data_IF_477092491777
#
_entry.id   IF_477092491777
#
_cell.length_a   1.000
_cell.length_b   1.000
_cell.length_c   1.000
_cell.angle_alpha   90.00
_cell.angle_beta   90.00
_cell.angle_gamma   90.00
#
_symmetry.space_group_name_H-M   'P 1'
#
loop_
_entity.id
_entity.type
_entity.pdbx_description
1 polymer ?
#
# COMPACT_ATOMS: atom_id res chain seq x y z
N UNK A 1 -30.03 -22.76 22.61
CA UNK A 1 -28.89 -22.07 22.97
C UNK A 1 -27.94 -23.02 21.96
N UNK A 2 -27.45 -23.99 22.11
CA UNK A 2 -26.64 -24.54 21.50
C UNK A 2 -26.55 -24.54 19.51
N UNK A 3 -28.04 -24.57 19.62
CA UNK A 3 -28.18 -24.04 17.63
C UNK A 3 -28.06 -22.93 17.33
N UNK A 4 -27.92 -21.61 17.98
CA UNK A 4 -27.39 -20.14 17.74
C UNK A 4 -25.88 -20.24 17.27
N UNK A 5 -25.35 -21.09 18.30
CA UNK A 5 -23.66 -21.19 18.27
C UNK A 5 -23.25 -21.60 16.76
N UNK A 6 -24.33 -22.36 16.02
CA UNK A 6 -23.85 -23.05 14.67
C UNK A 6 -24.44 -21.91 13.81
N UNK A 7 -25.14 -20.97 13.65
CA UNK A 7 -25.29 -19.73 13.20
C UNK A 7 -24.38 -19.22 13.08
N UNK A 8 -23.63 -18.55 13.99
CA UNK A 8 -22.91 -17.41 14.29
C UNK A 8 -21.71 -17.42 13.16
N UNK A 9 -21.18 -18.46 12.33
CA UNK A 9 -20.07 -18.53 11.08
C UNK A 9 -21.07 -17.57 10.18
N UNK A 10 -22.14 -18.12 9.76
CA UNK A 10 -23.25 -17.67 8.88
C UNK A 10 -23.18 -16.54 9.11
N UNK A 11 -23.27 -15.50 10.23
CA UNK A 11 -23.61 -14.37 10.56
C UNK A 11 -22.37 -13.69 10.12
N UNK A 12 -21.39 -14.06 10.64
CA UNK A 12 -20.09 -13.25 10.43
C UNK A 12 -19.47 -13.27 8.61
N UNK A 13 -20.11 -14.71 8.04
CA UNK A 13 -20.10 -14.68 6.61
C UNK A 13 -20.99 -13.48 6.06
N UNK A 14 -22.20 -13.40 6.64
CA UNK A 14 -22.82 -12.28 6.15
C UNK A 14 -22.43 -10.92 6.27
N UNK A 15 -21.80 -10.63 6.97
CA UNK A 15 -20.79 -9.35 7.39
C UNK A 15 -20.26 -8.97 6.20
N UNK A 16 -19.02 -10.55 6.04
CA UNK A 16 -18.10 -10.98 4.96
C UNK A 16 -18.93 -10.26 3.38
N UNK A 17 -19.96 -10.72 3.44
CA UNK A 17 -20.84 -10.43 1.73
C UNK A 17 -21.24 -9.03 2.10
N UNK A 18 -21.40 -8.47 2.57
CA UNK A 18 -22.23 -6.91 3.08
C UNK A 18 -20.81 -6.05 2.77
N UNK A 19 -19.55 -6.62 3.22
CA UNK A 19 -18.13 -6.15 3.04
C UNK A 19 -18.09 -6.11 1.53
N UNK A 20 -17.80 -7.23 1.06
CA UNK A 20 -17.66 -7.59 -0.26
C UNK A 20 -18.77 -6.38 -1.70
N UNK A 21 -20.24 -6.29 -1.27
CA UNK A 21 -20.95 -5.58 -1.78
C UNK A 21 -20.06 -3.45 -1.67
N UNK A 22 -19.92 -3.45 -0.33
CA UNK A 22 -19.60 -2.19 0.36
C UNK A 22 -18.15 -2.23 -0.52
N UNK A 23 -17.52 -3.04 -0.69
CA UNK A 23 -16.26 -3.05 -1.95
C UNK A 23 -16.42 -2.82 -2.86
N UNK A 24 -17.34 -3.23 -4.06
CA UNK A 24 -17.85 -3.32 -4.88
C UNK A 24 -17.91 -1.82 -5.45
N UNK A 25 -18.90 -1.29 -4.49
CA UNK A 25 -19.71 -0.24 -4.86
C UNK A 25 -18.39 1.13 -4.56
N UNK A 26 -17.38 0.92 -4.32
CA UNK A 26 -16.56 1.69 -4.09
C UNK A 26 -15.66 2.01 -5.26
N UNK A 27 -14.72 0.61 -5.21
CA UNK A 27 -14.30 0.33 -6.79
C UNK A 27 -14.99 0.71 -8.29
N UNK A 28 -16.15 0.84 -7.86
CA UNK A 28 -17.15 1.54 -9.14
C UNK A 28 -17.12 2.94 -9.09
N UNK A 29 -16.91 3.67 -7.89
CA UNK A 29 -17.34 4.90 -7.35
C UNK A 29 -15.47 5.14 -8.21
N UNK A 30 -14.76 4.36 -7.59
CA UNK A 30 -13.30 4.81 -7.91
C UNK A 30 -12.84 4.77 -9.21
N UNK A 31 -13.46 3.49 -9.68
CA UNK A 31 -13.36 3.56 -11.66
C UNK A 31 -13.97 4.38 -12.19
N UNK A 32 -14.60 5.68 -12.22
CA UNK A 32 -15.70 6.69 -12.63
C UNK A 32 -14.41 7.61 -12.59
N UNK A 33 -13.94 7.80 -10.97
CA UNK A 33 -13.09 9.01 -10.69
C UNK A 33 -11.92 8.64 -11.64
N UNK A 34 -11.37 7.69 -11.59
CA UNK A 34 -10.14 7.18 -12.62
C UNK A 34 -10.25 7.53 -13.77
N UNK A 35 -11.50 7.33 -14.37
CA UNK A 35 -11.61 7.19 -15.87
C UNK A 35 -12.27 8.66 -16.09
N UNK A 36 -12.77 9.90 -15.27
CA UNK A 36 -13.04 11.01 -15.38
C UNK A 36 -11.75 12.16 -15.93
N UNK A 37 -12.27 12.54 -17.62
CA UNK A 37 -11.31 13.18 -17.92
C UNK A 37 -11.24 14.57 -17.10
N UNK A 38 -10.08 14.52 -16.76
CA UNK A 38 -9.38 16.06 -15.63
C UNK A 38 -9.21 16.83 -16.70
N UNK A 39 -9.30 18.33 -16.47
CA UNK A 39 -7.82 19.02 -16.91
C UNK A 39 -6.94 19.25 -15.64
N UNK A 40 -6.23 19.05 -15.48
CA UNK A 40 -4.60 19.34 -15.12
C UNK A 40 -4.27 20.47 -14.74
N UNK A 41 -5.11 21.15 -14.51
CA UNK A 41 -5.01 23.13 -14.69
C UNK A 41 -4.06 23.37 -13.21
N UNK A 42 -3.83 23.05 -12.51
CA UNK A 42 -3.42 23.59 -11.06
C UNK A 42 -1.69 22.57 -11.47
N UNK A 43 -0.62 23.45 -12.13
CA UNK A 43 0.78 23.25 -11.46
C UNK A 43 1.45 23.97 -10.85
N UNK A 44 1.83 23.22 -9.80
CA UNK A 44 3.03 24.26 -8.79
C UNK A 44 4.43 23.04 -8.64
N UNK A 45 5.58 23.60 -8.54
CA UNK A 45 6.82 22.48 -8.75
C UNK A 45 6.75 21.72 -7.91
N UNK A 46 7.13 20.22 -8.29
CA UNK A 46 7.38 19.35 -7.08
C UNK A 46 8.61 18.75 -6.41
N UNK A 47 8.95 18.55 -5.66
CA UNK A 47 9.71 17.66 -5.63
C UNK A 47 9.93 16.23 -4.70
N UNK A 48 10.47 15.13 -5.77
CA UNK A 48 10.14 13.95 -5.50
C UNK A 48 11.34 13.35 -4.77
N UNK A 49 11.08 12.57 -3.40
CA UNK A 49 12.63 12.04 -2.79
C UNK A 49 12.21 10.27 -3.00
N UNK A 50 13.32 9.93 -3.86
CA UNK A 50 12.85 8.38 -3.62
C UNK A 50 14.28 7.73 -2.93
N UNK A 51 13.76 7.36 -1.44
CA UNK A 51 14.73 6.52 -0.78
C UNK A 51 15.10 5.55 -2.03
N UNK A 52 16.34 4.63 -2.26
CA UNK A 52 16.86 3.41 -2.65
C UNK A 52 17.82 2.99 -1.78
N UNK A 53 17.84 1.88 -1.74
CA UNK A 53 18.57 0.86 -0.98
C UNK A 53 18.98 -0.80 -2.10
N UNK A 54 19.94 -0.91 -2.41
CA UNK A 54 20.16 -2.22 -3.24
C UNK A 54 19.96 -2.43 -4.38
N UNK A 55 19.91 -3.26 -5.40
CA UNK A 55 19.37 -3.47 -6.56
C UNK A 55 17.95 -4.51 -6.38
N UNK A 56 17.07 -3.86 -6.44
CA UNK A 56 15.68 -4.08 -6.77
C UNK A 56 15.13 -4.94 -7.97
N UNK A 57 14.46 -6.05 -8.67
CA UNK A 57 14.14 -5.74 -9.57
C UNK A 57 13.49 -4.68 -10.67
N UNK A 58 13.68 -4.71 -11.70
CA UNK A 58 13.41 -3.25 -12.62
C UNK A 58 13.48 -2.28 -11.75
N UNK A 59 14.60 -1.68 -10.94
CA UNK A 59 14.95 -0.61 -10.38
C UNK A 59 15.35 0.48 -11.46
N UNK A 60 16.05 0.19 -12.23
CA UNK A 60 15.96 1.13 -13.41
C UNK A 60 15.12 1.48 -14.04
N UNK A 61 13.99 0.69 -14.31
CA UNK A 61 12.54 1.22 -15.00
C UNK A 61 11.61 1.78 -13.80
N UNK A 62 11.79 1.52 -12.81
CA UNK A 62 10.78 2.26 -11.72
C UNK A 62 11.32 3.54 -11.12
N UNK A 63 12.85 3.79 -11.37
CA UNK A 63 13.29 4.74 -11.54
C UNK A 63 12.78 5.54 -13.17
N UNK A 64 13.16 5.25 -13.76
CA UNK A 64 13.35 6.38 -14.69
C UNK A 64 11.66 6.62 -15.03
N UNK A 65 10.95 6.21 -14.51
CA UNK A 65 9.46 6.32 -14.64
C UNK A 65 9.22 7.97 -13.97
N UNK A 66 9.72 7.82 -12.80
CA UNK A 66 9.80 9.51 -11.96
C UNK A 66 10.59 10.73 -13.07
N UNK A 67 11.58 10.21 -13.65
CA UNK A 67 12.36 11.18 -14.51
C UNK A 67 11.22 11.53 -16.01
N UNK A 68 10.62 10.30 -16.65
CA UNK A 68 10.31 10.66 -17.80
C UNK A 68 8.30 11.33 -17.67
N UNK A 69 8.51 11.95 -16.74
CA UNK A 69 6.80 12.96 -16.46
C UNK A 69 6.46 13.59 -17.11
N UNK A 70 5.69 14.28 -17.66
CA UNK A 70 5.13 15.29 -18.44
C UNK A 70 4.63 16.24 -17.51
N UNK A 71 5.82 17.41 -16.96
CA UNK A 71 5.39 18.09 -16.29
C UNK A 71 6.73 19.01 -16.24
N UNK A 72 6.23 20.69 -15.70
CA UNK A 72 7.04 21.49 -15.96
C UNK A 72 8.33 21.85 -15.75
N UNK A 73 7.82 22.10 -14.47
CA UNK A 73 8.62 21.69 -13.30
C UNK A 73 8.64 21.08 -12.36
N UNK A 74 10.15 20.21 -11.91
CA UNK A 74 10.07 19.13 -10.74
C UNK A 74 11.32 18.39 -10.82
N UNK A 75 11.72 18.36 -9.58
CA UNK A 75 12.93 17.57 -8.84
C UNK A 75 12.94 16.56 -8.35
N UNK A 76 13.82 15.96 -8.82
CA UNK A 76 14.00 14.47 -8.00
C UNK A 76 14.99 13.79 -7.81
N UNK A 77 14.48 14.17 -6.01
CA UNK A 77 16.16 13.44 -5.53
C UNK A 77 16.41 11.39 -5.13
N UNK A 78 17.57 11.38 -5.18
CA UNK A 78 17.43 9.91 -4.78
C UNK A 78 18.57 9.61 -3.97
N UNK A 79 18.13 9.57 -2.97
CA UNK A 79 18.82 9.21 -1.82
C UNK A 79 19.32 7.16 -1.30
N UNK A 80 20.67 7.29 -0.99
CA UNK A 80 21.52 5.97 -0.65
C UNK A 80 22.13 6.01 0.77
N UNK A 81 22.16 5.33 1.58
CA UNK A 81 22.87 5.28 2.60
C UNK A 81 24.25 5.00 2.18
N UNK A 82 24.97 3.74 1.43
CA UNK A 82 26.01 3.39 1.50
C UNK A 82 26.49 4.05 0.09
N UNK A 83 28.19 4.67 0.41
CA UNK A 83 28.49 4.46 -1.37
C UNK A 83 29.23 3.70 -1.98
N UNK A 84 29.13 2.11 -1.49
CA UNK A 84 29.14 1.01 -2.17
C UNK A 84 27.55 0.10 -2.46
N UNK A 85 26.46 1.21 -2.35
CA UNK A 85 25.25 0.50 -2.23
C UNK A 85 25.62 0.19 -4.35
N UNK A 86 24.68 -0.91 -4.95
CA UNK A 86 24.74 -1.46 -5.92
C UNK A 86 24.12 -0.53 -6.74
N UNK A 87 22.82 0.41 -6.05
CA UNK A 87 21.85 1.26 -6.74
C UNK A 87 22.77 2.35 -7.52
N UNK A 88 23.79 2.84 -7.08
CA UNK A 88 24.18 4.32 -7.69
C UNK A 88 25.00 3.88 -8.85
N UNK A 89 25.31 3.05 -9.31
CA UNK A 89 25.52 3.75 -10.94
C UNK A 89 23.90 3.20 -11.86
N UNK A 90 23.15 2.38 -11.26
CA UNK A 90 22.04 2.76 -12.09
C UNK A 90 21.16 4.35 -12.13
N UNK A 91 21.53 4.43 -10.63
CA UNK A 91 20.72 6.33 -10.53
C UNK A 91 21.83 7.47 -11.46
N UNK A 92 23.01 7.29 -11.47
CA UNK A 92 24.05 7.55 -12.37
C UNK A 92 23.90 7.56 -13.74
N UNK A 93 23.45 6.18 -14.58
CA UNK A 93 22.98 6.31 -15.62
C UNK A 93 21.58 7.03 -16.50
N UNK A 94 20.86 6.99 -14.78
CA UNK A 94 19.71 7.74 -15.24
C UNK A 94 19.47 9.58 -15.10
N UNK A 95 20.76 9.80 -14.65
CA UNK A 95 21.38 10.92 -14.36
C UNK A 95 21.75 11.72 -16.18
N UNK A 96 23.05 10.27 -16.54
CA UNK A 96 23.17 10.42 -17.73
C UNK A 96 22.03 10.37 -18.99
N UNK A 97 21.12 9.14 -18.66
CA UNK A 97 20.31 9.87 -19.73
C UNK A 97 18.54 11.14 -19.88
N UNK A 98 18.74 11.29 -18.51
CA UNK A 98 18.11 12.83 -18.51
C UNK A 98 19.04 14.04 -18.13
N UNK A 99 19.86 14.64 -18.94
CA UNK A 99 21.00 15.38 -18.76
C UNK A 99 20.11 17.24 -18.75
N UNK A 100 18.90 16.98 -18.70
CA UNK A 100 17.81 18.30 -18.83
C UNK A 100 17.12 18.92 -17.80
N UNK A 101 16.93 17.25 -17.10
CA UNK A 101 15.90 17.27 -15.94
C UNK A 101 17.13 17.65 -14.44
N UNK A 102 16.00 18.08 -13.55
CA UNK A 102 16.46 18.52 -12.50
C UNK A 102 16.52 17.34 -11.51
N UNK A 103 17.77 16.50 -11.92
CA UNK A 103 17.85 15.22 -11.12
C UNK A 103 19.43 15.10 -9.82
N UNK A 104 19.27 15.01 -8.76
CA UNK A 104 20.38 14.89 -7.74
C UNK A 104 20.34 13.57 -7.03
N UNK A 105 21.61 13.00 -6.88
CA UNK A 105 21.88 11.69 -6.29
C UNK A 105 22.85 12.24 -4.70
N UNK A 106 21.83 11.52 -3.51
CA UNK A 106 22.40 12.76 -2.15
C UNK A 106 22.96 10.66 -1.74
N UNK A 107 24.33 10.44 -1.17
CA UNK A 107 24.79 9.62 -0.35
C UNK A 107 25.35 10.02 0.94
N UNK A 108 24.69 9.86 1.97
CA UNK A 108 24.62 10.42 2.98
C UNK A 108 24.35 9.09 3.98
N UNK A 109 25.19 8.61 5.31
CA UNK A 109 25.12 7.33 6.13
C UNK A 109 24.83 8.27 7.60
N UNK A 110 24.49 8.98 7.48
CA UNK A 110 23.57 9.94 8.56
C UNK A 110 22.25 8.67 9.56
N UNK A 111 22.41 8.46 10.49
CA UNK A 111 20.95 7.83 11.17
C UNK A 111 20.83 8.87 11.89
N UNK A 112 19.33 8.40 11.85
CA UNK A 112 18.77 9.80 13.03
C UNK A 112 17.94 8.62 13.60
N UNK A 113 17.59 7.51 13.58
CA UNK A 113 16.34 6.50 14.12
C UNK A 113 16.49 5.56 13.68
N UNK A 114 15.70 3.95 14.51
CA UNK A 114 15.99 2.49 13.84
C UNK A 114 15.19 2.31 12.37
N UNK A 115 14.72 3.77 12.05
CA UNK A 115 13.82 3.54 10.90
C UNK A 115 15.19 4.02 9.10
N UNK A 116 15.47 3.47 8.34
CA UNK A 116 16.58 4.16 8.08
C UNK A 116 16.04 4.40 6.56
N UNK A 117 14.43 4.31 5.88
CA UNK A 117 14.48 4.87 5.26
C UNK A 117 13.74 6.00 5.47
N UNK A 118 13.38 6.99 6.50
CA UNK A 118 13.05 8.05 7.58
C UNK A 118 14.69 8.95 7.51
N UNK A 119 15.73 7.88 7.61
CA UNK A 119 16.85 8.81 7.92
C UNK A 119 17.19 9.05 6.50
N UNK A 120 17.06 8.30 5.37
CA UNK A 120 17.47 8.62 3.96
C UNK A 120 17.05 9.52 3.89
N UNK A 121 15.28 9.75 4.19
CA UNK A 121 14.86 10.73 3.91
C UNK A 121 14.73 12.56 4.62
N UNK A 122 15.20 12.15 5.49
CA UNK A 122 15.56 13.57 6.24
C UNK A 122 17.14 13.89 5.20
N UNK A 123 18.23 12.82 5.72
CA UNK A 123 19.19 13.37 4.65
C UNK A 123 19.00 14.54 3.06
N UNK A 124 17.95 13.72 2.26
CA UNK A 124 17.90 14.36 0.91
C UNK A 124 17.00 15.49 1.47
N UNK A 125 16.16 16.07 2.32
CA UNK A 125 14.57 16.71 2.76
C UNK A 125 15.63 18.21 2.41
N UNK A 126 17.21 18.42 3.39
CA UNK A 126 17.50 19.51 2.87
C UNK A 126 17.76 20.13 1.19
N UNK A 127 17.67 19.52 0.33
CA UNK A 127 17.89 19.66 -1.09
C UNK A 127 17.01 19.74 -1.73
N UNK A 128 15.56 19.45 -0.87
CA UNK A 128 14.11 19.94 -2.03
C UNK A 128 14.45 20.82 -1.76
N UNK A 129 13.64 21.71 -3.33
CA UNK A 129 13.61 22.90 -3.24
C UNK A 129 12.25 23.21 -3.39
N UNK A 130 10.76 22.69 -3.77
CA UNK A 130 9.69 23.09 -4.00
C UNK A 130 9.01 22.89 -2.80
N UNK A 131 7.97 23.79 -2.62
CA UNK A 131 6.47 23.52 -1.56
C UNK A 131 5.90 22.09 -1.64
N UNK A 132 5.45 21.82 -3.20
CA UNK A 132 5.10 19.91 -2.43
C UNK A 132 6.28 18.77 -2.82
N UNK A 133 6.00 18.40 -1.88
CA UNK A 133 6.83 17.39 -1.30
C UNK A 133 6.38 16.11 -1.87
N UNK A 134 7.12 14.89 -2.40
CA UNK A 134 6.42 13.45 -3.22
C UNK A 134 7.67 12.44 -2.04
N UNK A 135 7.19 11.81 -1.23
CA UNK A 135 7.98 10.82 -1.17
C UNK A 135 6.86 9.11 -1.75
N UNK A 136 7.94 8.60 -2.57
CA UNK A 136 7.64 6.99 -3.11
C UNK A 136 8.93 6.21 -2.93
N UNK A 137 8.42 4.87 -2.77
CA UNK A 137 9.21 4.08 -2.50
C UNK A 137 9.74 3.46 -4.32
N UNK A 138 11.53 3.00 -3.57
CA UNK A 138 12.00 2.37 -4.75
C UNK A 138 11.23 1.64 -5.91
N UNK A 139 10.05 0.68 -5.54
CA UNK A 139 9.78 -0.28 -6.25
C UNK A 139 8.23 -0.32 -6.86
N UNK A 140 7.83 1.38 -6.82
CA UNK A 140 6.88 1.66 -7.39
C UNK A 140 7.29 2.34 -9.26
N UNK A 141 6.26 2.32 -9.55
CA UNK A 141 6.17 2.20 -11.14
C UNK A 141 4.90 3.21 -11.28
N UNK A 142 5.10 4.88 -12.28
CA UNK A 142 3.98 5.41 -12.49
C UNK A 142 4.32 6.09 -14.40
N UNK A 143 3.13 6.54 -14.49
CA UNK A 143 2.82 6.65 -15.96
C UNK A 143 2.90 8.40 -15.97
N UNK A 144 3.46 8.72 -17.13
CA UNK A 144 3.83 10.22 -17.65
C UNK A 144 3.08 11.23 -16.53
N UNK A 145 1.47 11.10 -16.27
CA UNK A 145 0.79 12.10 -15.85
C UNK A 145 0.45 12.54 -14.06
N UNK A 146 1.70 11.48 -13.86
CA UNK A 146 1.19 11.67 -12.40
C UNK A 146 1.62 12.41 -11.56
N UNK A 147 2.68 13.79 -11.91
CA UNK A 147 3.00 14.53 -10.69
C UNK A 147 1.85 15.25 -11.46
N UNK A 148 0.90 15.78 -12.66
CA UNK A 148 0.19 16.24 -12.57
C UNK A 148 -0.94 15.76 -11.57
N UNK A 149 -1.59 14.84 -11.76
CA UNK A 149 -2.38 14.02 -10.73
C UNK A 149 -2.33 14.60 -9.51
N UNK A 150 -1.13 14.14 -8.40
CA UNK A 150 -0.54 14.93 -7.40
C UNK A 150 -0.73 16.25 -7.14
N UNK A 151 -0.07 17.25 -7.84
CA UNK A 151 -0.19 18.53 -7.78
C UNK A 151 -1.66 19.12 -7.85
N UNK A 152 -2.62 18.53 -8.73
CA UNK A 152 -3.64 19.10 -8.75
C UNK A 152 -4.56 18.52 -7.59
N UNK A 153 -4.35 17.50 -6.53
CA UNK A 153 -4.73 17.55 -5.35
C UNK A 153 -4.60 18.73 -4.35
N UNK A 154 -3.64 19.21 -4.50
CA UNK A 154 -3.27 20.49 -3.47
C UNK A 154 -4.08 21.56 -4.07
N UNK A 155 -4.80 21.64 -5.31
CA UNK A 155 -5.25 22.99 -5.78
C UNK A 155 -6.75 23.14 -4.47
N UNK A 156 -6.98 22.24 -3.55
CA UNK A 156 -7.96 22.39 -2.50
C UNK A 156 -7.12 22.51 -1.36
N UNK A 157 -6.56 24.28 -0.81
CA UNK A 157 -5.94 24.67 0.51
C UNK A 157 -6.16 23.76 1.53
N UNK A 158 -7.30 22.86 1.78
CA UNK A 158 -7.56 22.33 3.01
C UNK A 158 -6.90 20.81 2.56
N UNK A 159 -6.15 20.42 1.63
CA UNK A 159 -5.58 19.25 2.02
C UNK A 159 -4.16 20.11 2.05
N UNK A 160 -3.89 18.81 3.24
CA UNK A 160 -2.47 19.02 3.90
C UNK A 160 -1.57 17.92 3.22
N UNK A 161 -1.73 16.58 2.57
CA UNK A 161 -1.13 15.65 2.48
C UNK A 161 -2.41 14.57 1.28
N UNK A 162 -1.69 14.35 0.22
CA UNK A 162 -2.32 13.56 -0.39
C UNK A 162 -0.88 11.51 -0.56
N UNK A 163 -2.21 11.24 -1.01
CA UNK A 163 -1.91 9.69 -1.61
C UNK A 163 -2.14 9.29 -2.51
N UNK A 164 -1.82 8.27 -3.56
CA UNK A 164 -1.82 7.27 -4.01
C UNK A 164 -2.67 5.90 -3.88
N UNK A 165 -3.64 5.23 -3.68
CA UNK A 165 -3.52 3.83 -4.22
C UNK A 165 -3.15 3.17 -5.24
N UNK A 166 -1.98 1.96 -4.62
CA UNK A 166 -1.17 1.07 -5.64
C UNK A 166 -1.88 -0.50 -5.96
N UNK A 167 -1.48 -1.13 -7.19
CA UNK A 167 -1.66 -2.47 -7.59
C UNK A 167 -0.76 -2.76 -7.38
N UNK A 168 -0.44 -4.33 -7.34
CA UNK A 168 0.58 -5.37 -7.49
C UNK A 168 0.29 -5.59 -8.90
N UNK A 169 2.03 -5.38 -9.64
CA UNK A 169 1.87 -6.37 -10.36
C UNK A 169 3.62 -7.09 -10.56
N UNK A 170 3.05 -8.36 -10.66
CA UNK A 170 4.00 -9.75 -10.47
C UNK A 170 5.01 -9.80 -11.53
N UNK A 171 6.16 -10.29 -11.22
CA UNK A 171 7.13 -10.70 -11.87
C UNK A 171 7.35 -12.11 -12.98
N UNK A 172 6.10 -12.35 -12.52
CA UNK A 172 6.17 -13.72 -13.93
C UNK A 172 5.87 -15.27 -12.63
N UNK A 173 6.55 -15.21 -11.47
CA UNK A 173 6.94 -16.35 -10.99
C UNK A 173 5.49 -16.58 -9.82
N UNK A 174 4.78 -17.50 -9.09
CA UNK A 174 3.86 -18.20 -8.74
C UNK A 174 3.82 -17.21 -7.33
N UNK A 175 4.90 -17.19 -6.36
CA UNK A 175 5.03 -16.48 -5.08
C UNK A 175 4.76 -14.68 -5.78
N UNK A 176 5.32 -14.34 -7.01
CA UNK A 176 5.12 -13.10 -7.35
C UNK A 176 3.59 -12.90 -7.20
N UNK A 177 2.74 -13.72 -8.15
CA UNK A 177 1.57 -14.02 -8.43
C UNK A 177 0.92 -13.76 -7.19
N UNK A 178 0.81 -14.94 -6.04
CA UNK A 178 0.22 -14.47 -5.09
C UNK A 178 0.06 -13.34 -4.38
N UNK A 179 1.54 -12.58 -4.28
CA UNK A 179 1.90 -11.00 -3.62
C UNK A 179 0.86 -10.34 -4.17
N UNK A 180 0.88 -10.31 -5.46
CA UNK A 180 0.48 -9.05 -6.51
C UNK A 180 -1.23 -9.08 -6.12
N UNK A 181 -1.87 -10.24 -6.29
CA UNK A 181 -3.23 -10.87 -5.56
C UNK A 181 -3.05 -10.48 -4.27
N UNK A 182 -2.34 -10.59 -3.04
CA UNK A 182 -2.91 -9.71 -1.67
C UNK A 182 -3.51 -7.95 -2.44
N UNK A 183 -2.17 -7.68 -3.07
CA UNK A 183 -2.42 -6.14 -2.78
C UNK A 183 -4.14 -5.90 -4.01
N UNK A 184 -3.97 -6.18 -5.19
CA UNK A 184 -4.92 -6.03 -5.80
C UNK A 184 -6.54 -6.68 -5.26
N UNK A 185 -6.51 -7.77 -4.44
CA UNK A 185 -7.76 -8.29 -4.24
C UNK A 185 -8.18 -8.13 -2.69
N UNK A 186 -6.66 -7.94 -2.17
CA UNK A 186 -7.47 -7.44 -0.34
C UNK A 186 -7.18 -6.48 0.08
N UNK A 187 -5.92 -5.79 -0.21
CA UNK A 187 -5.56 -4.31 0.36
C UNK A 187 -6.47 -3.66 -0.32
N UNK A 188 -6.76 -3.28 -1.98
CA UNK A 188 -6.55 -2.22 -2.81
C UNK A 188 -8.10 -1.81 -2.26
N UNK A 189 -8.99 -2.97 -2.01
CA UNK A 189 -9.87 -2.94 -2.21
C UNK A 189 -10.70 -2.37 -0.40
N UNK A 190 -9.88 -2.99 0.43
CA UNK A 190 -10.16 -2.57 1.68
C UNK A 190 -10.13 -0.61 1.99
N UNK A 191 -8.69 -0.73 1.17
CA UNK A 191 -8.46 0.89 1.12
C UNK A 191 -8.96 1.58 0.91
N UNK A 192 -10.12 1.67 0.09
CA UNK A 192 -10.75 2.11 -0.59
C UNK A 192 -12.14 2.63 0.32
N UNK A 193 -12.27 2.11 1.57
CA UNK A 193 -13.11 1.77 2.43
C UNK A 193 -13.40 3.70 2.99
N UNK A 194 -12.22 3.35 3.50
CA UNK A 194 -12.35 5.27 4.62
C UNK A 194 -12.51 6.20 3.56
N UNK A 195 -11.74 6.17 2.67
CA UNK A 195 -12.02 7.32 1.06
C UNK A 195 -13.64 7.55 0.71
N UNK A 196 -13.80 6.24 0.41
CA UNK A 196 -15.42 6.42 0.20
C UNK A 196 -16.42 7.29 1.96
N UNK A 197 -16.04 7.14 2.87
CA UNK A 197 -16.68 7.58 3.91
C UNK A 197 -15.93 8.66 4.36
N UNK A 198 -15.07 9.36 3.59
CA UNK A 198 -14.47 10.64 3.95
C UNK A 198 -13.86 10.86 5.14
N UNK A 199 -12.99 9.47 5.73
CA UNK A 199 -12.22 9.00 6.97
C UNK A 199 -10.50 8.66 6.65
N UNK A 200 -10.61 9.23 5.36
CA UNK A 200 -9.25 9.01 5.49
C UNK A 200 -8.10 9.63 6.02
N UNK A 201 -7.47 9.03 6.90
CA UNK A 201 -6.89 9.72 8.13
C UNK A 201 -4.79 10.00 8.17
N UNK A 202 -4.65 8.71 6.60
CA UNK A 202 -3.38 8.27 6.84
C UNK A 202 -3.03 8.34 5.45
N UNK A 203 -1.59 7.97 4.76
CA UNK A 203 -0.94 7.53 3.84
C UNK A 203 -1.20 6.40 3.27
N UNK A 204 -0.76 6.15 2.06
CA UNK A 204 0.09 4.55 1.59
C UNK A 204 1.68 4.70 1.03
N UNK A 205 2.83 4.14 1.65
CA UNK A 205 4.23 4.07 1.39
C UNK A 205 4.25 4.46 0.22
N UNK A 206 3.44 4.06 -1.15
CA UNK A 206 3.56 4.05 -2.42
C UNK A 206 3.41 5.38 -2.89
N UNK A 207 2.91 6.46 -2.61
CA UNK A 207 2.80 8.39 -2.46
C UNK A 207 2.45 8.52 -1.71
N UNK A 208 3.32 9.58 -0.88
CA UNK A 208 3.06 10.32 -0.14
C UNK A 208 3.00 11.99 -0.27
N UNK A 209 2.99 12.44 -0.28
CA UNK A 209 2.25 13.98 -0.93
C UNK A 209 2.28 14.68 -0.10
N UNK A 210 2.70 16.19 0.15
CA UNK A 210 2.45 17.62 1.39
C UNK A 210 3.43 18.15 1.00
N UNK A 211 2.17 19.20 1.71
CA UNK A 211 2.91 20.99 1.32
C UNK A 211 4.43 20.64 2.67
N UNK A 212 5.29 21.29 2.01
CA UNK A 212 6.39 21.46 2.41
C UNK A 212 6.28 22.42 4.35
N UNK A 213 5.24 23.35 4.12
CA UNK A 213 4.79 23.98 5.92
C UNK A 213 4.80 22.66 6.58
N UNK A 214 3.42 22.31 6.37
CA UNK A 214 2.69 20.85 7.16
C UNK A 214 4.10 20.09 7.49
N UNK A 215 4.69 19.57 6.33
CA UNK A 215 5.79 18.62 7.09
C UNK A 215 6.92 19.19 8.01
N UNK A 216 7.34 21.10 7.89
CA UNK A 216 7.80 21.18 8.72
C UNK A 216 7.47 21.45 10.44
N UNK A 217 5.93 22.00 10.01
CA UNK A 217 5.38 22.03 11.26
C UNK A 217 5.13 20.43 12.17
N UNK A 218 5.26 19.28 11.81
CA UNK A 218 5.13 18.34 13.07
C UNK A 218 6.88 17.84 13.30
N UNK A 219 7.94 18.71 12.72
CA UNK A 219 9.33 18.27 13.05
C UNK A 219 9.93 17.27 11.59
N UNK A 220 9.22 17.34 10.52
CA UNK A 220 9.70 16.87 9.23
C UNK A 220 10.18 15.24 9.73
N UNK A 221 11.17 14.87 9.05
CA UNK A 221 11.47 13.45 8.79
C UNK A 221 11.61 12.41 10.34
N UNK A 222 12.20 13.63 11.45
CA UNK A 222 12.90 13.47 12.31
C UNK A 222 11.28 12.60 13.75
N UNK A 223 10.41 13.41 13.08
CA UNK A 223 9.34 12.84 13.91
C UNK A 223 8.87 11.34 13.53
N UNK A 224 9.46 11.02 12.64
CA UNK A 224 8.96 9.35 12.20
C UNK A 224 10.26 8.87 12.53
N UNK A 225 11.14 9.51 12.85
CA UNK A 225 12.57 8.31 12.43
C UNK A 225 12.89 7.23 13.25
N UNK A 226 11.63 6.89 14.37
CA UNK A 226 11.70 5.28 15.01
C UNK A 226 10.21 4.36 14.73
N UNK A 227 9.74 5.10 13.48
CA UNK A 227 8.13 4.74 13.68
C UNK A 227 8.34 3.09 12.40
N UNK A 228 7.85 2.44 12.83
CA UNK A 228 7.62 1.16 11.39
C UNK A 228 7.28 1.69 10.27
N UNK A 229 5.63 1.85 11.14
CA UNK A 229 4.63 2.68 9.88
C UNK A 229 4.57 4.01 9.24
N UNK A 230 5.91 4.64 8.93
CA UNK A 230 5.94 5.82 8.43
C UNK A 230 5.01 6.66 7.59
N UNK A 231 4.48 5.77 6.49
CA UNK A 231 3.04 6.49 5.92
C UNK A 231 1.96 6.64 6.62
N UNK A 232 1.90 5.34 7.33
CA UNK A 232 0.65 5.87 8.17
C UNK A 232 0.50 6.78 9.48
N UNK A 233 2.03 6.78 10.16
CA UNK A 233 2.29 8.31 11.20
C UNK A 233 1.86 9.13 10.20
N UNK A 234 2.99 9.52 9.44
CA UNK A 234 2.78 10.49 8.47
C UNK A 234 1.41 11.24 7.95
N UNK A 235 0.49 10.34 7.53
CA UNK A 235 -0.63 10.78 7.29
C UNK A 235 -1.40 11.19 8.50
N UNK A 236 -1.75 10.42 10.07
CA UNK A 236 -2.07 10.95 10.91
C UNK A 236 -1.50 12.04 11.50
N UNK A 237 -0.21 12.43 11.42
CA UNK A 237 0.41 13.73 12.11
C UNK A 237 -0.39 14.64 11.06
N UNK A 238 -0.42 15.09 9.87
CA UNK A 238 -0.89 16.02 9.15
C UNK A 238 -2.30 16.14 9.16
N UNK A 239 -3.21 14.85 9.57
CA UNK A 239 -4.65 14.91 10.30
C UNK A 239 -4.53 15.26 11.75
N UNK A 240 -3.94 15.41 12.48
CA UNK A 240 -3.86 16.00 13.51
C UNK A 240 -3.71 17.38 13.43
N UNK A 241 -2.86 18.03 12.40
CA UNK A 241 -3.03 19.74 12.44
C UNK A 241 -4.25 20.16 11.64
N UNK A 242 -5.11 19.45 11.40
CA UNK A 242 -6.65 19.83 11.10
C UNK A 242 -6.94 19.94 9.37
N UNK A 243 -5.80 19.41 8.83
CA UNK A 243 -5.35 18.99 7.56
C UNK A 243 -6.68 17.89 6.90
N UNK A 244 -7.00 17.70 5.61
CA UNK A 244 -7.19 16.66 4.79
C UNK A 244 -6.52 15.92 4.50
N UNK A 245 -6.85 14.73 4.34
CA UNK A 245 -6.09 13.70 3.45
C UNK A 245 -6.93 13.03 2.19
N UNK A 246 -6.25 13.55 0.99
CA UNK A 246 -6.90 13.04 -0.11
C UNK A 246 -6.46 12.37 -0.68
N UNK A 247 -7.33 11.24 -1.13
CA UNK A 247 -7.05 10.43 -2.27
C UNK A 247 -7.12 10.66 -3.62
N UNK A 248 -5.43 10.65 -4.36
CA UNK A 248 -5.51 10.49 -5.39
C UNK A 248 -6.50 9.81 -6.21
N UNK A 249 -7.51 10.04 -7.43
CA UNK A 249 -7.81 9.41 -8.26
C UNK A 249 -6.96 8.83 -9.05
N UNK A 250 -5.42 8.17 -9.12
CA UNK A 250 -4.51 7.62 -9.80
C UNK A 250 -4.15 6.34 -8.53
N UNK A 251 -3.53 5.16 -9.75
CA UNK A 251 -3.22 3.63 -8.72
C UNK A 251 -1.77 3.61 -9.58
N UNK A 252 -0.69 3.99 -8.49
CA UNK A 252 0.75 3.53 -8.78
C UNK A 252 0.54 1.96 -9.02
N UNK A 253 1.80 1.27 -9.61
CA UNK A 253 1.89 0.02 -9.86
C UNK A 253 3.18 -0.34 -8.89
N UNK A 254 3.08 -1.60 -7.95
CA UNK A 254 3.71 -1.96 -7.29
C UNK A 254 4.39 -3.15 -7.69
N UNK A 255 5.99 -3.26 -8.20
CA UNK A 255 6.54 -4.19 -8.89
C UNK A 255 6.89 -5.37 -7.74
N UNK A 256 6.24 -6.78 -7.84
CA UNK A 256 6.45 -7.56 -6.99
C UNK A 256 7.07 -8.51 -7.34
N UNK A 257 8.31 -9.17 -6.39
CA UNK A 257 9.64 -9.86 -7.20
C UNK A 257 9.48 -10.79 -5.86
N UNK A 258 8.92 -11.69 -5.16
CA UNK A 258 9.06 -12.58 -4.30
C UNK A 258 9.94 -13.76 -5.11
N UNK A 259 10.78 -14.12 -4.57
CA UNK A 259 11.70 -15.32 -5.34
C UNK A 259 11.01 -16.63 -4.59
N UNK A 260 10.16 -16.95 -3.41
CA UNK A 260 9.93 -17.93 -3.19
C UNK A 260 8.64 -17.63 -2.09
N UNK A 261 8.04 -18.86 -2.01
CA UNK A 261 6.55 -18.63 -1.03
C UNK A 261 7.02 -18.74 0.64
N UNK A 262 8.75 -18.95 1.01
CA UNK A 262 8.90 -18.40 2.60
C UNK A 262 9.01 -17.00 2.20
N UNK A 263 9.27 -16.46 1.26
CA UNK A 263 9.77 -14.74 1.21
C UNK A 263 8.42 -13.80 1.22
N UNK A 264 7.11 -14.59 0.14
CA UNK A 264 6.30 -14.10 -0.18
C UNK A 264 5.63 -14.15 2.05
N UNK A 265 5.34 -14.97 2.20
CA UNK A 265 5.27 -15.44 3.87
C UNK A 265 5.63 -14.25 4.57
N UNK A 266 6.97 -13.91 4.52
CA UNK A 266 7.55 -13.47 5.79
C UNK A 266 7.36 -11.66 5.25
N UNK A 267 7.29 -11.49 4.05
CA UNK A 267 6.79 -10.07 3.98
C UNK A 267 5.38 -9.78 4.44
N UNK A 268 4.86 -10.94 4.04
CA UNK A 268 2.90 -10.26 4.27
C UNK A 268 2.72 -10.45 5.56
N UNK A 269 3.23 -11.45 6.96
CA UNK A 269 3.34 -11.61 7.79
C UNK A 269 3.88 -10.17 8.34
N UNK A 270 4.73 -9.32 7.97
CA UNK A 270 5.42 -8.27 8.27
C UNK A 270 4.42 -7.35 8.12
N UNK A 271 3.54 -7.12 7.02
CA UNK A 271 2.61 -6.05 7.02
C UNK A 271 1.50 -6.73 7.87
N UNK A 272 1.10 -7.53 8.07
CA UNK A 272 0.20 -7.98 8.63
C UNK A 272 0.57 -7.56 10.52
N UNK A 273 2.00 -7.54 10.94
CA UNK A 273 2.20 -7.21 11.83
C UNK A 273 2.31 -6.28 12.32
N UNK A 274 2.61 -4.94 11.15
CA UNK A 274 2.47 -3.68 11.13
C UNK A 274 0.96 -2.90 11.43
N UNK A 275 0.60 -3.82 10.52
CA UNK A 275 -0.95 -2.78 10.47
C UNK A 275 -1.23 -3.80 11.87
N UNK A 276 -1.54 -4.12 12.09
CA UNK A 276 -2.15 -4.72 13.87
C UNK A 276 -1.69 -3.84 14.81
N UNK A 277 0.38 -3.23 14.54
CA UNK A 277 0.43 -2.50 15.63
C UNK A 277 -0.35 -1.41 15.66
N UNK A 278 -0.81 -0.97 14.49
CA UNK A 278 -0.79 0.52 14.47
C UNK A 278 -2.54 0.83 14.05
N UNK A 279 -3.42 -0.30 14.21
CA UNK A 279 -4.22 -0.12 14.35
C UNK A 279 -5.09 -1.81 15.02
N UNK A 280 -5.21 -2.18 16.18
CA UNK A 280 -4.97 -3.57 16.62
C UNK A 280 -6.88 -3.57 16.29
N UNK A 281 -7.66 -2.38 16.44
CA UNK A 281 -9.30 -3.40 16.57
C UNK A 281 -9.60 -3.18 15.22
N UNK A 282 -9.16 -2.75 14.14
CA UNK A 282 -9.30 -2.28 12.56
C UNK A 282 -8.86 -3.86 12.26
N UNK A 283 -7.74 -4.08 12.73
CA UNK A 283 -7.08 -5.36 11.99
C UNK A 283 -7.29 -6.70 12.21
N UNK A 284 -8.45 -6.75 13.91
CA UNK A 284 -9.42 -8.10 14.44
C UNK A 284 -10.45 -8.19 13.20
N UNK A 285 -11.48 -6.10 13.34
CA UNK A 285 -12.56 -6.22 12.90
C UNK A 285 -12.24 -6.72 11.11
N UNK A 286 -10.92 -6.46 10.22
CA UNK A 286 -10.92 -7.19 8.91
C UNK A 286 -10.84 -8.13 8.86
N UNK A 287 -11.14 -9.23 10.08
CA UNK A 287 -11.60 -10.62 9.63
C UNK A 287 -12.53 -11.02 8.39
N UNK A 288 -13.55 -10.02 8.75
CA UNK A 288 -14.65 -10.00 7.80
C UNK A 288 -14.13 -9.76 6.16
N UNK A 289 -13.15 -9.76 5.91
CA UNK A 289 -12.51 -9.81 4.22
C UNK A 289 -12.24 -10.96 3.97
N UNK A 290 -11.88 -12.11 5.17
CA UNK A 290 -11.69 -13.40 4.39
C UNK A 290 -13.20 -13.63 4.04
N UNK A 291 -13.68 -13.89 3.11
CA UNK A 291 -15.18 -14.27 1.61
C UNK A 291 -14.88 -15.30 2.36
N UNK A 292 -14.25 -16.46 1.73
CA UNK A 292 -13.92 -17.62 1.00
C UNK A 292 -14.22 -18.77 2.40
N UNK A 293 -13.11 -18.35 3.44
CA UNK A 293 -13.15 -18.92 4.83
C UNK A 293 -14.24 -18.85 5.85
N UNK A 294 -14.36 -17.09 5.66
CA UNK A 294 -16.05 -17.28 6.58
C UNK A 294 -17.06 -18.24 5.89
N UNK A 295 -17.31 -17.75 4.78
CA UNK A 295 -18.11 -18.46 4.26
C UNK A 295 -18.46 -20.17 4.18
N UNK A 296 -17.22 -20.74 4.54
CA UNK A 296 -17.13 -22.48 4.49
C UNK A 296 -17.03 -22.80 5.41
N UNK A 297 -16.57 -21.85 6.42
CA UNK A 297 -17.37 -22.50 8.08
C UNK A 297 -18.68 -21.83 8.73
N UNK A 298 -19.74 -20.96 7.47
CA UNK A 298 -20.43 -20.36 7.60
C UNK A 298 -21.70 -21.65 7.34
N UNK A 299 -21.55 -22.16 5.85
CA UNK A 299 -21.61 -23.67 5.55
C UNK A 299 -21.78 -24.84 6.25
N UNK A 300 -20.66 -24.80 6.74
CA UNK A 300 -20.53 -25.87 7.28
C UNK A 300 -21.42 -25.87 8.84
N UNK A 301 -21.78 -24.82 9.66
CA UNK A 301 -22.55 -24.08 10.71
C UNK A 301 -24.35 -24.56 10.35
N UNK A 302 -24.11 -24.30 8.64
CA UNK A 302 -25.68 -24.33 7.89
C UNK A 302 -26.33 -25.76 7.80
N UNK A 303 -25.02 -26.50 7.35
CA UNK A 303 -25.41 -28.02 7.34
C UNK A 303 -25.31 -28.87 8.63
N UNK A 304 -24.62 -28.26 9.64
CA UNK A 304 -24.98 -29.37 10.72
C UNK A 304 -26.48 -28.59 11.60
N UNK A 305 -26.76 -27.13 11.16
CA UNK A 305 -27.99 -26.94 11.92
C UNK A 305 -29.28 -27.55 11.14
N UNK A 306 -28.96 -27.75 9.66
CA UNK A 306 -30.19 -28.13 8.67
C UNK A 306 -30.18 -29.50 8.35
N UNK A 307 -29.21 -29.93 8.44
CA UNK A 307 -29.12 -31.54 7.58
C UNK A 307 -29.28 -31.14 5.98
N UNK A 308 -28.72 -29.95 5.52
CA UNK A 308 -28.85 -29.65 4.62
C UNK A 308 -28.00 -29.13 3.41
N UNK A 309 -27.39 -30.09 2.15
CA UNK A 309 -26.14 -29.81 1.77
C UNK A 309 -26.45 -28.38 0.61
N UNK A 310 -27.54 -28.73 0.05
CA UNK A 310 -28.49 -27.62 -0.53
C UNK A 310 -28.09 -26.28 -0.36
N UNK A 311 -28.38 -26.14 0.91
CA UNK A 311 -28.37 -24.51 1.90
C UNK A 311 -26.83 -24.11 1.74
N UNK A 312 -26.09 -25.16 2.42
CA UNK A 312 -24.84 -24.97 2.97
C UNK A 312 -24.02 -24.87 1.21
N UNK A 313 -24.42 -25.39 -0.10
CA UNK A 313 -23.69 -25.54 -1.26
C UNK A 313 -24.36 -23.69 -1.82
N UNK A 314 -25.91 -23.22 -1.45
CA UNK A 314 -26.11 -22.33 -2.12
C UNK A 314 -25.31 -20.97 -1.61
N UNK A 315 -24.58 -21.30 -0.13
CA UNK A 315 -24.35 -20.22 0.45
C UNK A 315 -22.83 -20.11 0.03
N UNK A 316 -21.94 -21.25 -0.10
CA UNK A 316 -21.10 -21.13 -0.64
C UNK A 316 -20.90 -20.83 -1.92
N UNK A 317 -22.25 -20.92 -2.82
CA UNK A 317 -21.98 -20.24 -4.14
C UNK A 317 -22.16 -18.84 -4.26
N UNK A 318 -22.90 -18.24 -3.52
CA UNK A 318 -23.20 -16.53 -3.21
C UNK A 318 -21.78 -16.06 -2.80
N UNK A 319 -20.77 -16.67 -2.02
CA UNK A 319 -19.60 -16.41 -1.31
C UNK A 319 -18.67 -16.12 -2.90
N UNK A 320 -18.24 -17.62 -3.48
CA UNK A 320 -18.05 -17.59 -4.81
C UNK A 320 -17.70 -16.42 -5.98
N UNK A 321 -19.33 -16.39 -5.79
CA UNK A 321 -20.48 -15.40 -7.08
C UNK A 321 -19.16 -14.03 -6.80
N UNK A 322 -19.36 -13.46 -5.08
CA UNK A 322 -18.95 -12.30 -4.50
C UNK A 322 -17.44 -12.25 -4.86
N UNK A 323 -16.75 -13.10 -4.64
CA UNK A 323 -15.26 -13.41 -4.64
C UNK A 323 -14.70 -12.99 -5.95
N UNK A 324 -15.04 -13.85 -7.13
CA UNK A 324 -15.13 -13.17 -8.67
C UNK A 324 -15.70 -12.43 -8.85
N UNK A 325 -16.70 -11.85 -8.83
CA UNK A 325 -16.87 -10.20 -8.77
C UNK A 325 -16.08 -9.22 -8.29
N UNK A 326 -15.67 -9.29 -7.29
CA UNK A 326 -14.41 -8.77 -6.53
C UNK A 326 -12.86 -8.76 -7.46
N UNK A 327 -12.79 -9.72 -8.11
CA UNK A 327 -11.44 -10.38 -8.32
C UNK A 327 -11.77 -9.95 -10.12
N UNK A 328 -12.91 -9.12 -10.58
CA UNK A 328 -13.08 -9.16 -12.03
C UNK A 328 -12.74 -7.72 -12.00
N UNK A 329 -13.87 -7.30 -11.41
CA UNK A 329 -13.91 -6.07 -10.79
C UNK A 329 -12.43 -4.53 -10.60
N UNK A 330 -11.90 -5.35 -9.60
CA UNK A 330 -10.37 -5.08 -9.63
C UNK A 330 -9.49 -5.02 -11.05
N UNK A 331 -9.20 -6.32 -11.40
CA UNK A 331 -9.01 -6.65 -12.73
C UNK A 331 -9.06 -5.79 -13.79
N UNK A 332 -10.34 -5.14 -13.79
CA UNK A 332 -10.92 -4.16 -14.62
C UNK A 332 -10.78 -2.53 -14.68
N UNK A 333 -10.45 -2.57 -13.63
CA UNK A 333 -10.30 -1.06 -12.73
C UNK A 333 -8.85 -0.92 -12.42
N UNK A 334 -7.79 -1.78 -12.67
CA UNK A 334 -6.28 -0.98 -12.38
C UNK A 334 -6.16 -1.19 -13.56
N UNK A 335 -4.96 -0.47 -13.96
CA UNK A 335 -4.38 -0.12 -15.44
C UNK A 335 -2.94 -0.87 -15.93
N UNK A 336 -2.59 -1.51 -16.86
CA UNK A 336 -2.06 -2.50 -17.01
C UNK A 336 -2.92 -3.51 -17.51
N UNK A 337 -2.61 -4.82 -17.78
CA UNK A 337 -3.13 -6.32 -18.23
C UNK A 337 -3.17 -6.98 -16.90
N UNK A 338 -3.65 -6.36 -15.64
CA UNK A 338 -3.28 -7.20 -14.07
C UNK A 338 -3.69 -9.08 -14.46
N UNK A 339 -3.03 -9.34 -14.23
CA UNK A 339 -2.28 -10.98 -14.47
C UNK A 339 -3.04 -11.80 -13.45
N UNK A 340 -3.98 -11.03 -13.07
CA UNK A 340 -5.23 -12.28 -12.45
C UNK A 340 -5.38 -13.20 -13.05
N UNK A 341 -5.28 -14.25 -12.15
CA UNK A 341 -5.19 -15.88 -12.71
C UNK A 341 -6.40 -16.24 -11.65
N UNK A 342 -8.15 -16.29 -11.69
CA UNK A 342 -9.14 -16.71 -11.00
C UNK A 342 -8.79 -18.36 -10.54
N UNK A 343 -8.10 -19.18 -11.10
CA UNK A 343 -7.38 -20.35 -10.72
C UNK A 343 -6.28 -20.23 -9.11
N UNK A 344 -6.15 -19.29 -9.06
CA UNK A 344 -5.23 -18.80 -7.96
C UNK A 344 -5.88 -18.06 -6.93
N UNK A 345 -7.22 -18.04 -6.70
CA UNK A 345 -7.66 -17.53 -6.00
C UNK A 345 -8.38 -18.37 -4.42
N UNK A 346 -8.47 -19.89 -4.43
CA UNK A 346 -8.51 -20.93 -3.47
C UNK A 346 -7.06 -21.05 -2.69
N UNK A 347 -5.62 -20.91 -3.44
CA UNK A 347 -4.60 -21.08 -2.76
C UNK A 347 -4.65 -19.60 -1.87
N UNK A 348 -4.54 -18.65 -2.46
CA UNK A 348 -4.77 -17.46 -2.00
C UNK A 348 -5.45 -17.14 -0.58
N UNK A 349 -7.00 -17.41 -0.78
CA UNK A 349 -7.89 -17.09 -0.20
C UNK A 349 -7.61 -18.59 1.80
N UNK A 350 -6.52 -19.31 1.20
CA UNK A 350 -6.03 -19.95 2.34
C UNK A 350 -5.01 -19.14 2.66
N UNK A 351 -3.90 -18.92 2.51
CA UNK A 351 -2.79 -18.60 2.77
C UNK A 351 -3.49 -16.98 3.81
N UNK A 352 -4.00 -16.32 3.04
CA UNK A 352 -4.53 -14.67 3.93
C UNK A 352 -4.83 -15.10 5.67
N UNK A 353 -5.69 -16.04 5.81
CA UNK A 353 -6.03 -16.79 7.24
C UNK A 353 -4.92 -16.89 8.11
N UNK A 354 -4.50 -17.88 7.23
CA UNK A 354 -2.98 -18.37 8.19
C UNK A 354 -2.10 -17.41 8.34
N UNK A 355 -1.96 -16.85 7.17
CA UNK A 355 -0.76 -15.26 7.66
C UNK A 355 -1.59 -14.42 8.90
N UNK A 356 -2.46 -13.98 9.17
CA UNK A 356 -3.33 -13.13 10.12
C UNK A 356 -3.26 -13.66 10.83
N UNK A 357 -3.75 -15.22 11.34
CA UNK A 357 -3.40 -16.14 12.43
C UNK A 357 -1.88 -16.29 12.75
N UNK A 358 -1.14 -16.20 12.16
CA UNK A 358 0.44 -16.35 12.53
C UNK A 358 1.01 -15.04 13.25
N UNK A 359 0.50 -13.92 12.45
CA UNK A 359 0.61 -12.55 12.64
C UNK A 359 0.33 -12.02 14.55
N UNK A 360 -0.86 -12.77 14.77
CA UNK A 360 -1.26 -12.84 16.56
C UNK A 360 0.27 -13.41 17.29
N UNK A 361 0.94 -14.20 16.67
CA UNK A 361 2.20 -14.65 17.38
C UNK A 361 3.51 -14.26 16.95
N UNK A 362 4.32 -13.99 18.00
CA UNK A 362 4.86 -13.07 18.09
C UNK A 362 5.14 -11.30 17.41
N UNK A 363 6.01 -10.69 17.73
CA UNK A 363 6.44 -8.90 17.51
C UNK A 363 7.82 -8.95 16.75
N UNK A 364 8.28 -10.06 16.25
CA UNK A 364 9.32 -9.81 15.62
C UNK A 364 9.47 -9.50 14.05
N UNK A 365 10.14 -8.47 13.35
CA UNK A 365 10.04 -7.99 11.97
C UNK A 365 11.04 -8.14 11.48
N UNK A 366 11.54 -8.84 10.14
CA UNK A 366 12.56 -8.57 9.50
C UNK A 366 12.21 -7.90 8.28
N UNK A 367 13.38 -6.68 8.06
CA UNK A 367 13.21 -5.46 6.81
C UNK A 367 14.17 -5.42 6.67
N UNK A 368 14.73 -5.19 5.61
CA UNK A 368 16.47 -5.71 4.83
C UNK A 368 17.36 -6.10 5.47
N UNK A 369 16.79 -7.22 5.46
CA UNK A 369 17.95 -8.58 6.36
C UNK A 369 18.30 -7.96 8.20
N UNK A 370 17.67 -7.13 8.67
CA UNK A 370 17.77 -6.37 9.95
C UNK A 370 16.48 -7.15 10.48
N UNK A 371 16.56 -7.41 11.84
CA UNK A 371 15.68 -8.04 12.82
C UNK A 371 14.94 -6.63 13.87
N UNK A 372 13.68 -6.68 13.58
CA UNK A 372 13.52 -5.42 14.43
C UNK A 372 12.26 -5.94 15.70
N UNK A 373 12.18 -5.48 16.83
CA UNK A 373 11.21 -5.72 17.70
C UNK A 373 9.75 -4.87 17.30
N UNK A 374 8.44 -4.81 17.38
CA UNK A 374 7.43 -3.77 17.21
C UNK A 374 7.22 -3.43 18.70
N UNK A 375 7.27 -2.57 19.41
CA UNK A 375 7.01 -1.75 20.65
C UNK A 375 5.24 -1.88 20.54
N UNK A 376 4.75 -1.81 22.12
CA UNK A 376 3.37 -1.14 21.77
C UNK A 376 2.95 0.04 21.55
N UNK A 377 3.83 1.22 21.35
CA UNK A 377 3.70 2.09 21.22
C UNK A 377 3.66 2.51 19.59
N UNK A 378 4.23 1.28 18.36
CA UNK A 378 4.27 1.05 17.27
C UNK A 378 6.07 1.71 16.82
N UNK A 379 6.95 1.85 17.44
CA UNK A 379 8.82 2.04 17.61
C UNK A 379 9.09 0.54 17.18
N UNK A 380 9.96 1.23 16.44
CA UNK A 380 10.76 -0.49 16.11
C UNK A 380 12.13 0.23 17.08
N UNK A 381 12.78 -0.91 17.40
CA UNK A 381 13.45 -1.61 17.87
C UNK A 381 14.08 -2.46 17.84
N UNK A 382 15.72 -2.53 17.42
CA UNK A 382 16.60 -3.66 16.87
C UNK A 382 16.29 -4.50 18.11
N UNK A 383 16.42 -5.69 17.22
CA UNK A 383 15.66 -7.17 17.77
C UNK A 383 17.79 -7.07 18.22
N UNK A 384 18.04 -7.71 19.51
CA UNK A 384 19.55 -7.97 20.22
C UNK A 384 19.69 -9.54 19.61
#
# INVERSE_FOLDING_TARGET
MLELLFYFPAVLAGLSFAYAGICLIALLRFRVRLRAKRSWGFRTPVTVLKPVCGLEQNLAENLRSFCRQDYDEFQVIFGVHDNADPAIPVIRGLMEEFPKHDLSLIIDDTIIGSNYKVSNLANMFPQARHDIIVVADSDMRVCRDYLKAVAASFEDPKVGAATCLYSGRASGRLPSKLGAMFINDWFLPSALIPAVFGRLTYCFGATMAIRRSNLERFGAFDALADVLADDFMFGRLVHKQGHRIALIPYIVENVIDDPSLKSLFLHELRWARTIRSVEPYGYAASTITEIIPLAALGAAGIFVASGSFVYAGMFLAIAAALRLALHYTISSTVPGRSTANPWLLPLRDIMSPIIRLSSYFGRKVTWRERDFVIQSNVRLEPAE
#
